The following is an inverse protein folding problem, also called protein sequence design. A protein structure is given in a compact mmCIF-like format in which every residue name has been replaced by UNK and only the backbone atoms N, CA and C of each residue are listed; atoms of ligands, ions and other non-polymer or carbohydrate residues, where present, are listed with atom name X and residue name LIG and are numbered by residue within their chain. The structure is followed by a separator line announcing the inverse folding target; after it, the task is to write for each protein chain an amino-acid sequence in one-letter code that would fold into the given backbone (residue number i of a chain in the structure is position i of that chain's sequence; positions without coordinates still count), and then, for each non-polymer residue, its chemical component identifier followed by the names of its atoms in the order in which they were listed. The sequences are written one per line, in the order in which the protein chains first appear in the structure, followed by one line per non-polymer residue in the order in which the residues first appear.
data_IF_525696855326
#
_entry.id   IF_525696855326
#
_cell.length_a   1.000
_cell.length_b   1.000
_cell.length_c   1.000
_cell.angle_alpha   90.00
_cell.angle_beta   90.00
_cell.angle_gamma   90.00
#
_symmetry.space_group_name_H-M   'P 1'
#
loop_
_entity.id
_entity.type
_entity.pdbx_description
1 polymer ?
#
# COMPACT_ATOMS: atom_id res chain seq x y z
N UNK A 1 9.72 48.78 31.31
CA UNK A 1 8.67 47.46 30.64
C UNK A 1 8.56 46.92 29.40
N UNK A 2 9.90 46.85 29.35
CA UNK A 2 10.29 45.51 27.92
C UNK A 2 10.41 44.55 27.88
N UNK A 3 10.87 43.46 28.84
CA UNK A 3 10.98 42.39 29.21
C UNK A 3 9.07 41.72 29.25
N UNK A 4 8.56 41.76 29.57
CA UNK A 4 7.22 40.74 29.67
C UNK A 4 7.05 41.14 28.29
N UNK A 5 7.27 41.94 27.38
CA UNK A 5 6.15 42.14 26.33
C UNK A 5 6.82 41.09 25.19
N UNK A 6 8.50 41.24 25.24
CA UNK A 6 8.91 40.63 24.83
C UNK A 6 9.37 39.29 25.13
N UNK A 7 9.05 38.93 25.92
CA UNK A 7 8.35 37.24 26.45
C UNK A 7 7.02 36.54 26.19
N UNK A 8 5.85 37.52 26.01
CA UNK A 8 5.04 36.94 25.18
C UNK A 8 4.50 37.21 23.67
N UNK A 9 5.66 38.09 22.66
CA UNK A 9 5.89 37.47 21.55
C UNK A 9 6.36 36.64 20.98
N UNK A 10 7.38 36.07 22.05
CA UNK A 10 8.17 35.15 21.84
C UNK A 10 7.43 33.46 22.31
N UNK A 11 6.58 33.69 23.05
CA UNK A 11 5.61 32.62 22.93
C UNK A 11 4.41 32.73 21.92
N UNK A 12 4.23 33.73 21.38
CA UNK A 12 3.16 33.70 20.52
C UNK A 12 3.76 33.07 19.33
N UNK A 13 4.76 33.35 18.63
CA UNK A 13 5.78 33.18 17.80
C UNK A 13 6.13 31.73 17.52
N UNK A 14 6.73 31.26 19.02
CA UNK A 14 6.95 29.69 19.24
C UNK A 14 5.40 28.87 19.07
N UNK A 15 4.14 29.05 19.36
CA UNK A 15 3.30 28.77 19.56
C UNK A 15 2.74 28.60 18.08
N UNK A 16 2.64 29.73 17.35
CA UNK A 16 2.66 29.74 15.76
C UNK A 16 3.64 28.65 15.38
N UNK A 17 4.65 28.65 15.43
CA UNK A 17 5.83 27.82 14.56
C UNK A 17 5.06 26.80 15.31
N UNK A 18 4.83 25.90 16.94
CA UNK A 18 4.91 24.45 16.71
C UNK A 18 3.66 23.98 16.08
N UNK A 19 2.26 24.66 15.80
CA UNK A 19 0.56 24.97 15.46
C UNK A 19 1.47 24.75 14.01
N UNK A 20 1.85 25.24 13.84
CA UNK A 20 2.43 25.44 11.97
C UNK A 20 2.65 23.81 11.83
N UNK A 21 4.09 23.25 12.12
CA UNK A 21 4.50 22.05 12.58
C UNK A 21 3.65 20.88 12.73
N UNK A 22 2.81 20.80 13.56
CA UNK A 22 1.91 20.00 13.84
C UNK A 22 1.07 19.96 13.06
N UNK A 23 0.51 20.55 12.23
CA UNK A 23 -0.41 20.97 10.87
C UNK A 23 0.28 20.44 9.57
N UNK A 24 1.98 20.71 9.42
CA UNK A 24 2.03 20.36 8.30
C UNK A 24 2.64 18.65 8.04
N UNK A 25 2.55 18.48 9.53
CA UNK A 25 3.12 16.58 10.15
C UNK A 25 1.60 16.09 10.27
N UNK A 26 0.09 16.56 10.12
CA UNK A 26 -0.60 15.60 10.34
C UNK A 26 -1.13 14.63 9.42
N UNK A 27 -0.70 13.67 9.62
CA UNK A 27 -1.21 12.64 8.39
C UNK A 27 -2.75 11.77 9.37
N UNK A 28 -3.66 11.99 8.16
CA UNK A 28 -5.37 11.60 8.46
C UNK A 28 -4.82 10.13 8.65
N UNK A 29 -6.12 9.87 9.60
CA UNK A 29 -6.21 8.34 9.57
C UNK A 29 -6.57 7.35 8.40
N UNK A 30 -6.27 5.81 8.36
CA UNK A 30 -6.96 5.26 7.46
C UNK A 30 -8.28 5.02 7.56
N UNK A 31 -9.04 4.22 6.76
CA UNK A 31 -10.33 3.70 6.56
C UNK A 31 -10.46 2.24 7.22
N UNK A 32 -11.26 1.78 8.82
CA UNK A 32 -11.14 0.98 8.99
C UNK A 32 -11.08 -0.71 8.27
N UNK A 33 -12.03 0.19 7.31
CA UNK A 33 -12.15 -0.96 6.20
C UNK A 33 -11.35 -1.53 5.39
N UNK A 34 -10.13 -0.70 5.11
CA UNK A 34 -9.16 -0.56 4.27
C UNK A 34 -8.06 -1.09 4.82
N UNK A 35 -7.52 -0.61 6.26
CA UNK A 35 -6.95 -1.25 7.04
C UNK A 35 -7.26 -2.55 7.52
N UNK A 36 -8.30 -2.94 7.85
CA UNK A 36 -8.52 -4.87 7.86
C UNK A 36 -8.26 -5.12 6.72
N UNK A 37 -8.84 -4.73 5.41
CA UNK A 37 -8.05 -5.64 4.14
C UNK A 37 -6.67 -5.29 3.50
N UNK A 38 -5.90 -4.74 4.55
CA UNK A 38 -4.68 -4.45 4.35
C UNK A 38 -4.11 -5.91 4.82
N UNK A 39 -4.53 -6.01 6.16
CA UNK A 39 -4.35 -6.89 7.17
C UNK A 39 -4.23 -8.46 6.63
N UNK A 40 -5.43 -8.80 5.43
CA UNK A 40 -5.89 -9.61 5.00
C UNK A 40 -5.10 -9.89 4.04
N UNK A 41 -4.75 -9.32 3.11
CA UNK A 41 -3.53 -8.69 2.04
C UNK A 41 -2.52 -9.46 2.35
N UNK A 42 -1.66 -8.83 3.51
CA UNK A 42 -0.34 -9.06 4.30
C UNK A 42 -0.45 -10.70 4.96
N UNK A 43 -1.70 -10.83 5.75
CA UNK A 43 -1.59 -12.57 5.67
C UNK A 43 -1.40 -13.47 4.83
N UNK A 44 -2.38 -12.92 4.20
CA UNK A 44 -2.23 -13.81 2.53
C UNK A 44 -0.95 -14.16 1.47
N UNK A 45 -0.21 -12.83 1.75
CA UNK A 45 1.62 -12.97 1.24
C UNK A 45 2.31 -13.41 2.16
N UNK A 46 2.38 -13.36 3.44
CA UNK A 46 2.92 -13.81 4.24
C UNK A 46 2.40 -14.18 5.76
N UNK A 47 1.75 -15.28 5.66
CA UNK A 47 1.10 -15.72 6.96
C UNK A 47 2.02 -15.67 8.04
N UNK A 48 3.20 -16.21 8.26
CA UNK A 48 3.89 -16.60 9.62
C UNK A 48 4.50 -14.85 9.42
N UNK A 49 4.47 -14.38 9.12
CA UNK A 49 4.66 -12.73 10.15
C UNK A 49 3.78 -12.14 10.90
N UNK A 50 3.86 -11.96 11.90
CA UNK A 50 2.98 -11.40 13.06
C UNK A 50 2.75 -10.07 12.64
N UNK A 51 1.62 -9.70 11.77
CA UNK A 51 1.75 -8.47 11.02
C UNK A 51 1.16 -7.19 12.23
N UNK A 52 0.18 -7.84 12.67
CA UNK A 52 -0.89 -7.17 13.57
C UNK A 52 0.14 -6.78 14.95
N UNK A 53 1.17 -7.63 15.44
CA UNK A 53 2.02 -7.09 16.58
C UNK A 53 2.49 -6.37 16.19
N UNK A 54 3.32 -6.81 14.62
CA UNK A 54 4.81 -6.27 14.95
C UNK A 54 4.74 -4.71 14.03
N UNK A 55 3.28 -4.16 13.18
CA UNK A 55 2.66 -2.91 12.99
C UNK A 55 1.03 -2.81 13.71
N UNK A 56 1.41 -2.39 15.02
CA UNK A 56 0.12 -1.98 15.45
C UNK A 56 -0.26 -0.38 14.95
N UNK A 57 -1.29 -0.40 15.02
CA UNK A 57 -1.92 1.27 14.82
C UNK A 57 -2.45 1.35 13.45
N UNK A 58 -2.09 2.65 13.20
CA UNK A 58 -2.73 3.69 11.58
C UNK A 58 -1.78 2.88 10.60
N UNK A 59 -1.77 1.94 9.58
CA UNK A 59 -0.94 1.98 8.86
C UNK A 59 -0.51 3.16 7.55
N UNK A 60 -1.20 3.82 7.27
CA UNK A 60 -1.51 4.79 6.83
C UNK A 60 -0.47 6.67 7.79
N UNK A 61 -0.36 6.73 8.74
CA UNK A 61 0.15 7.47 9.97
C UNK A 61 1.58 7.28 10.15
N UNK A 62 1.64 5.83 10.15
CA UNK A 62 3.43 4.91 10.59
C UNK A 62 3.34 4.07 9.37
N UNK A 63 3.21 4.12 8.47
CA UNK A 63 3.19 3.53 6.71
C UNK A 63 4.51 2.33 7.20
N UNK A 64 4.61 1.22 7.17
CA UNK A 64 5.47 0.08 6.76
C UNK A 64 6.27 -0.05 5.59
N UNK A 65 7.05 -0.13 5.83
CA UNK A 65 8.19 -0.06 3.86
C UNK A 65 6.96 -1.26 3.21
N UNK A 66 7.47 -0.45 1.93
CA UNK A 66 6.25 -0.76 1.03
C UNK A 66 4.66 -0.29 0.52
N UNK A 67 4.47 -0.06 1.97
CA UNK A 67 2.74 0.66 2.10
C UNK A 67 3.09 2.25 1.77
N UNK A 68 2.67 2.73 0.77
CA UNK A 68 2.14 3.90 0.00
C UNK A 68 0.92 4.55 0.12
N UNK A 69 0.25 5.53 1.24
CA UNK A 69 -1.29 6.21 1.05
C UNK A 69 -0.75 7.81 0.45
N UNK A 70 -2.15 7.88 -0.29
CA UNK A 70 -2.62 9.14 -0.57
C UNK A 70 -3.73 9.84 0.68
N UNK A 71 -3.21 10.97 0.94
CA UNK A 71 -3.78 12.14 1.37
C UNK A 71 -5.11 12.25 0.81
N UNK A 72 -6.18 12.25 1.57
CA UNK A 72 -7.29 13.61 1.17
C UNK A 72 -7.64 14.66 1.94
N UNK A 73 -6.48 15.67 1.60
CA UNK A 73 -7.09 17.42 2.63
C UNK A 73 -8.33 17.74 2.15
N UNK A 74 -8.89 18.14 3.16
CA UNK A 74 -10.47 18.90 3.04
C UNK A 74 -10.74 20.32 2.49
N UNK A 75 -11.55 20.05 1.69
CA UNK A 75 -11.73 21.70 1.08
C UNK A 75 -12.94 22.57 2.18
N UNK A 76 -12.60 23.69 2.81
CA UNK A 76 -13.26 24.05 3.72
C UNK A 76 -14.66 24.10 3.70
N UNK A 77 -15.27 23.67 3.00
CA UNK A 77 -16.83 24.25 2.80
C UNK A 77 -17.61 22.92 3.20
N UNK A 78 -17.61 21.44 3.34
CA UNK A 78 -18.22 20.60 3.14
C UNK A 78 -18.25 19.90 4.68
N UNK A 79 -17.33 20.05 5.62
CA UNK A 79 -17.61 19.08 6.40
C UNK A 79 -17.20 17.44 6.67
N UNK A 80 -16.25 17.31 5.72
CA UNK A 80 -16.18 15.40 5.34
C UNK A 80 -14.50 15.63 6.00
N UNK A 81 -14.27 14.46 6.45
CA UNK A 81 -13.41 13.99 7.88
C UNK A 81 -12.08 13.67 6.82
N UNK A 82 -10.89 14.31 6.94
CA UNK A 82 -9.61 13.82 6.62
C UNK A 82 -9.40 12.37 6.31
N UNK A 83 -8.99 12.08 5.54
CA UNK A 83 -8.33 10.17 5.23
C UNK A 83 -7.38 9.88 4.46
N UNK A 84 -7.04 9.02 4.70
CA UNK A 84 -6.04 8.49 4.12
C UNK A 84 -6.66 7.09 3.25
N UNK A 85 -5.90 6.59 2.31
CA UNK A 85 -6.57 6.01 1.01
C UNK A 85 -5.30 4.88 0.90
N UNK A 86 -5.16 3.41 0.71
CA UNK A 86 -3.83 3.27 0.33
C UNK A 86 -3.83 3.13 -1.30
N UNK A 87 -2.69 3.65 -1.66
CA UNK A 87 -2.39 4.37 -3.13
C UNK A 87 -1.41 2.75 -3.67
N UNK A 88 -0.44 2.36 -2.93
CA UNK A 88 0.42 1.17 -3.68
C UNK A 88 0.47 0.35 -2.55
N UNK A 89 1.00 -0.72 -2.87
CA UNK A 89 1.45 -1.86 -2.20
C UNK A 89 2.74 -2.45 -2.67
N UNK A 90 3.62 -2.91 -2.10
CA UNK A 90 4.91 -3.25 -3.03
C UNK A 90 5.81 -4.11 -1.66
N UNK A 91 5.77 -5.80 -2.73
CA UNK A 91 5.73 -6.90 -1.71
C UNK A 91 7.87 -7.59 -2.43
N UNK A 92 7.96 -7.79 -1.52
CA UNK A 92 9.29 -9.08 -1.87
C UNK A 92 10.10 -8.90 -0.69
N UNK A 93 11.30 -9.97 -1.23
CA UNK A 93 12.01 -10.72 -0.67
C UNK A 93 13.29 -9.81 -0.22
N UNK A 94 13.78 -9.30 0.88
CA UNK A 94 15.21 -8.50 0.94
C UNK A 94 16.33 -8.88 0.45
N UNK A 95 17.28 -8.11 -0.55
CA UNK A 95 18.37 -8.15 -1.02
C UNK A 95 19.05 -7.28 0.23
N UNK A 96 20.33 -8.34 0.64
CA UNK A 96 21.18 -7.46 2.14
C UNK A 96 21.64 -6.69 1.97
N UNK A 97 21.63 -5.29 1.21
CA UNK A 97 22.37 -4.03 1.53
C UNK A 97 21.64 -2.83 1.69
N UNK A 98 20.38 -2.57 1.42
CA UNK A 98 19.39 -1.46 1.62
C UNK A 98 18.20 -1.28 2.37
N UNK A 99 17.71 -0.62 3.32
CA UNK A 99 16.44 -0.57 4.10
C UNK A 99 15.55 -0.89 3.31
N UNK A 100 14.74 -1.65 4.17
CA UNK A 100 13.70 -2.62 3.18
C UNK A 100 12.51 -1.52 2.83
N UNK A 101 12.48 -1.83 1.33
CA UNK A 101 11.55 -0.37 0.29
C UNK A 101 10.53 -1.51 0.31
N UNK A 102 10.20 -2.96 0.89
CA UNK A 102 9.34 -3.63 -0.03
C UNK A 102 8.59 -4.61 1.44
N UNK A 103 7.36 -4.85 1.86
CA UNK A 103 6.82 -5.91 2.76
C UNK A 103 7.72 -7.18 1.58
N UNK A 104 7.94 -8.30 3.60
CA UNK A 104 8.43 -9.69 3.42
C UNK A 104 6.67 -10.36 3.12
N UNK A 105 7.78 -11.22 1.48
CA UNK A 105 7.01 -12.00 1.11
C UNK A 105 7.56 -13.97 2.02
N UNK A 106 6.36 -14.64 2.19
CA UNK A 106 6.47 -15.89 2.95
C UNK A 106 7.06 -16.80 1.80
N UNK A 107 8.16 -17.60 2.32
CA UNK A 107 9.29 -18.57 0.98
C UNK A 107 8.18 -19.09 0.45
N UNK A 108 7.36 -19.76 1.03
CA UNK A 108 6.18 -20.60 0.35
C UNK A 108 4.80 -20.81 0.77
N UNK A 109 4.11 -19.73 1.46
CA UNK A 109 2.80 -19.94 1.58
C UNK A 109 2.20 -18.43 0.85
N UNK A 110 2.95 -17.91 0.22
CA UNK A 110 2.66 -16.56 -0.56
C UNK A 110 1.46 -17.01 -1.24
N UNK A 111 0.33 -16.39 -0.67
CA UNK A 111 -1.08 -16.60 -2.45
C UNK A 111 -1.62 -14.94 -2.24
N UNK A 112 -2.17 -15.14 -4.09
CA UNK A 112 -2.79 -14.19 -4.87
C UNK A 112 -3.86 -14.42 -5.14
N UNK A 113 -5.07 -13.50 -3.72
CA UNK A 113 -6.06 -13.40 -3.80
C UNK A 113 -6.63 -12.29 -4.82
N UNK A 114 -6.62 -11.65 -5.79
CA UNK A 114 -7.26 -10.45 -6.22
C UNK A 114 -8.54 -10.02 -5.66
N UNK A 115 -9.50 -10.96 -4.83
CA UNK A 115 -10.65 -10.13 -4.07
C UNK A 115 -10.41 -9.60 -3.05
N UNK A 116 -9.47 -9.35 -2.56
CA UNK A 116 -8.81 -9.22 -0.89
C UNK A 116 -8.34 -7.64 -1.50
N UNK A 117 -8.16 -7.22 -2.30
CA UNK A 117 -7.88 -6.06 -2.84
C UNK A 117 -9.02 -5.06 -2.85
N UNK A 118 -10.44 -5.40 -3.80
CA UNK A 118 -11.59 -4.83 -3.65
C UNK A 118 -11.73 -3.65 -2.62
N UNK A 119 -11.37 -3.83 -1.44
CA UNK A 119 -11.62 -2.50 -1.16
C UNK A 119 -10.49 -1.23 -0.85
N UNK A 120 -9.72 -1.32 -1.77
CA UNK A 120 -8.63 -0.33 -1.99
C UNK A 120 -9.24 0.50 -3.13
N UNK A 121 -10.45 1.46 -3.00
CA UNK A 121 -10.79 1.79 -3.80
C UNK A 121 -10.22 3.41 -4.89
N UNK A 122 -8.74 3.69 -4.06
CA UNK A 122 -7.46 4.11 -4.81
C UNK A 122 -6.00 3.79 -4.50
N UNK A 123 -6.30 2.51 -5.24
CA UNK A 123 -5.03 1.56 -5.20
C UNK A 123 -4.21 1.22 -6.70
N UNK A 124 -3.55 1.99 -6.93
CA UNK A 124 -3.09 2.23 -8.67
C UNK A 124 -1.65 1.36 -9.11
N UNK A 125 -1.04 0.79 -7.64
CA UNK A 125 -0.04 0.15 -8.45
C UNK A 125 0.45 -0.96 -7.15
N UNK A 126 0.53 -2.48 -7.69
CA UNK A 126 0.85 -3.38 -7.15
C UNK A 126 1.65 -4.26 -7.58
N UNK A 127 2.88 -4.37 -6.66
CA UNK A 127 4.39 -4.91 -7.32
C UNK A 127 4.81 -6.22 -6.18
N UNK A 128 4.69 -7.22 -6.66
CA UNK A 128 5.57 -8.79 -6.58
C UNK A 128 6.67 -9.00 -6.44
N UNK A 129 7.56 -8.85 -6.02
CA UNK A 129 9.14 -9.56 -6.74
C UNK A 129 9.55 -11.17 -5.68
N UNK A 130 10.06 -11.71 -5.86
CA UNK A 130 10.27 -13.30 -5.14
C UNK A 130 9.31 -14.02 -4.75
N UNK A 131 8.20 -13.33 -4.94
CA UNK A 131 6.94 -13.65 -3.61
C UNK A 131 6.20 -14.87 -3.96
N UNK A 132 6.21 -15.52 -5.24
CA UNK A 132 5.42 -16.73 -5.27
C UNK A 132 7.01 -17.55 -6.31
N UNK A 133 7.18 -18.50 -4.92
CA UNK A 133 8.36 -19.19 -5.20
C UNK A 133 8.20 -20.61 -5.59
N UNK A 134 6.34 -21.16 -5.81
CA UNK A 134 6.81 -22.85 -6.19
C UNK A 134 6.24 -23.18 -8.28
N UNK A 135 7.35 -23.31 -8.53
CA UNK A 135 7.16 -23.44 -10.03
C UNK A 135 5.87 -24.28 -10.72
N UNK A 136 5.72 -25.76 -9.04
CA UNK A 136 5.04 -26.39 -9.65
C UNK A 136 3.14 -25.62 -9.74
N UNK A 137 3.17 -25.13 -8.83
CA UNK A 137 2.05 -24.30 -8.88
C UNK A 137 1.62 -23.26 -9.68
N UNK A 138 0.62 -22.73 -10.90
CA UNK A 138 0.71 -21.29 -11.25
C UNK A 138 -0.28 -20.75 -10.64
N UNK A 139 0.12 -19.30 -10.74
CA UNK A 139 -1.05 -18.31 -10.67
C UNK A 139 -1.49 -18.49 -11.51
N UNK A 140 -3.00 -18.91 -11.23
CA UNK A 140 -4.04 -18.47 -12.13
C UNK A 140 -4.94 -16.69 -11.97
N UNK A 141 -4.38 -15.91 -12.84
CA UNK A 141 -4.94 -14.35 -12.56
C UNK A 141 -6.24 -14.10 -13.18
N UNK A 142 -7.29 -14.12 -12.67
CA UNK A 142 -8.19 -13.14 -13.33
C UNK A 142 -8.04 -11.87 -12.57
N UNK A 143 -8.12 -10.92 -13.62
CA UNK A 143 -8.19 -9.46 -13.20
C UNK A 143 -9.16 -8.61 -12.69
N UNK A 144 -10.50 -9.20 -13.31
CA UNK A 144 -11.51 -8.63 -12.85
C UNK A 144 -11.98 -7.73 -11.64
N UNK A 145 -11.38 -9.26 -10.59
CA UNK A 145 -11.51 -8.56 -8.72
C UNK A 145 -11.06 -7.61 -8.42
N UNK A 146 -9.75 -7.48 -9.19
CA UNK A 146 -9.02 -5.84 -8.03
C UNK A 146 -9.80 -4.74 -8.43
N UNK A 147 -9.68 -3.90 -7.85
CA UNK A 147 -9.66 -2.53 -8.29
C UNK A 147 -10.12 -1.72 -8.98
N UNK A 148 -10.92 -0.87 -10.02
CA UNK A 148 -10.79 -0.25 -11.42
C UNK A 148 -9.96 0.92 -11.02
N UNK A 149 -9.40 1.47 -9.90
CA UNK A 149 -8.41 2.32 -9.64
C UNK A 149 -6.75 1.62 -10.30
N UNK A 150 -6.83 0.57 -10.35
CA UNK A 150 -5.18 -0.06 -10.10
C UNK A 150 -4.99 0.17 -11.90
N UNK A 151 -3.68 0.50 -11.91
CA UNK A 151 -3.25 1.07 -12.84
C UNK A 151 -1.90 0.19 -13.55
N UNK A 152 -1.72 -0.17 -12.52
CA UNK A 152 -0.26 -1.26 -12.51
C UNK A 152 0.28 -2.58 -11.83
N UNK A 153 0.08 -3.41 -12.24
CA UNK A 153 0.19 -4.85 -11.69
C UNK A 153 1.77 -5.70 -12.33
N UNK A 154 2.38 -5.67 -11.40
CA UNK A 154 4.04 -6.12 -11.88
C UNK A 154 4.49 -7.18 -10.71
N UNK A 155 4.98 -8.17 -11.72
CA UNK A 155 5.63 -9.40 -10.85
C UNK A 155 7.27 -9.43 -11.61
N UNK A 156 7.86 -9.61 -10.63
CA UNK A 156 9.53 -9.36 -10.85
C UNK A 156 9.90 -11.01 -10.24
N UNK A 157 10.74 -11.76 -11.02
CA UNK A 157 11.60 -12.73 -10.72
C UNK A 157 10.68 -13.96 -9.67
N UNK A 158 9.36 -13.97 -10.14
CA UNK A 158 8.46 -14.65 -9.56
C UNK A 158 8.88 -16.14 -9.84
N UNK A 159 9.43 -17.30 -9.31
CA UNK A 159 9.29 -18.20 -9.63
C UNK A 159 7.74 -19.27 -10.94
N UNK A 160 6.99 -19.15 -9.83
CA UNK A 160 6.00 -19.39 -9.90
C UNK A 160 5.23 -19.14 -11.75
N UNK A 161 4.94 -19.92 -12.28
CA UNK A 161 4.40 -19.03 -13.46
C UNK A 161 3.02 -18.20 -13.34
N UNK A 162 3.24 -17.16 -13.94
CA UNK A 162 1.65 -15.96 -13.66
C UNK A 162 1.08 -16.45 -14.89
N UNK A 163 -0.25 -17.20 -14.93
CA UNK A 163 -1.37 -17.39 -16.35
C UNK A 163 -2.52 -16.29 -16.02
N UNK A 164 -2.64 -15.53 -16.86
CA UNK A 164 -3.88 -14.22 -17.34
C UNK A 164 -4.98 -14.85 -18.58
N UNK A 165 -5.84 -14.85 -17.83
CA UNK A 165 -6.93 -15.10 -18.33
C UNK A 165 -7.29 -13.94 -19.97
N UNK A 166 -7.36 -14.27 -20.62
CA UNK A 166 -7.48 -12.87 -21.95
C UNK A 166 -8.60 -12.08 -21.84
N UNK A 167 -9.59 -12.89 -21.69
CA UNK A 167 -11.32 -12.27 -21.44
C UNK A 167 -11.38 -11.27 -20.43
N UNK A 168 -10.46 -11.16 -19.23
CA UNK A 168 -10.29 -10.44 -18.23
C UNK A 168 -9.47 -9.08 -18.68
N UNK A 169 -8.85 -8.83 -19.86
CA UNK A 169 -7.90 -7.54 -20.31
C UNK A 169 -8.60 -6.58 -20.95
N UNK A 170 -9.91 -7.41 -21.75
CA UNK A 170 -10.60 -6.50 -22.39
C UNK A 170 -11.51 -5.57 -21.67
N UNK A 171 -11.95 -5.95 -20.52
CA UNK A 171 -12.82 -5.25 -19.50
C UNK A 171 -12.63 -4.68 -18.48
N UNK A 172 -11.17 -3.72 -18.34
CA UNK A 172 -10.95 -3.31 -17.46
C UNK A 172 -10.63 -1.62 -17.64
N UNK A 173 -10.82 -0.75 -16.89
CA UNK A 173 -10.99 0.55 -17.20
C UNK A 173 -9.41 0.98 -17.44
N UNK A 174 -9.08 1.14 -16.53
CA UNK A 174 -7.58 2.42 -15.95
C UNK A 174 -6.50 1.26 -15.62
N UNK A 175 -6.64 0.13 -16.32
CA UNK A 175 -5.70 -0.61 -16.20
C UNK A 175 -4.43 -0.36 -17.55
N UNK A 176 -2.96 0.33 -17.02
CA UNK A 176 -2.16 0.71 -17.88
C UNK A 176 -1.29 -0.01 -18.79
N UNK A 177 -1.23 -1.44 -17.65
CA UNK A 177 0.47 -1.89 -17.68
C UNK A 177 0.25 -3.26 -16.60
N UNK A 178 0.41 -4.26 -17.39
CA UNK A 178 0.90 -5.61 -16.37
C UNK A 178 2.08 -5.75 -17.37
N UNK A 179 2.89 -5.74 -16.37
CA UNK A 179 4.34 -6.75 -16.34
C UNK A 179 4.96 -7.61 -15.63
N UNK A 180 5.65 -8.52 -16.57
CA UNK A 180 6.04 -9.86 -15.72
C UNK A 180 7.31 -10.05 -16.44
N UNK A 181 8.26 -9.63 -15.48
CA UNK A 181 9.66 -9.76 -15.51
C UNK A 181 10.69 -11.23 -15.15
N UNK A 182 10.81 -11.43 -15.81
CA UNK A 182 12.28 -12.67 -14.92
C UNK A 182 11.28 -13.74 -14.40
N UNK A 183 9.90 -14.01 -14.76
CA UNK A 183 9.15 -14.70 -14.21
C UNK A 183 8.51 -15.39 -15.63
N UNK A 184 7.76 -16.66 -15.77
CA UNK A 184 7.00 -17.40 -16.69
C UNK A 184 6.04 -16.67 -16.74
N UNK A 185 5.34 -16.21 -17.83
CA UNK A 185 4.34 -15.91 -18.28
C UNK A 185 3.67 -16.66 -19.45
N UNK A 186 1.92 -17.00 -18.97
CA UNK A 186 1.43 -17.75 -19.76
C UNK A 186 -0.03 -17.45 -20.06
N UNK A 187 -0.54 -17.37 -21.76
CA UNK A 187 -2.17 -16.81 -21.52
C UNK A 187 -2.78 -18.20 -21.40
N UNK A 188 -3.84 -18.66 -20.15
CA UNK A 188 -5.12 -19.30 -20.36
C UNK A 188 -6.24 -18.88 -21.31
#
# INVERSE_FOLDING_TARGET
MGSTTQALIMLAFSYIFLTFILLWNYKPPIHPTEQKALYNVLNSINPDFPWTTRFPGDLCRFPPPGIVCRYSYFHFLQYRKFKSHIEQLHFGNYVFDERPTLLPCSSHNATLNPLLFTPFNYLRLLTFRECFNNPENPINLSLSPFPPSLEHLIFFDNPSPIRVSISSVSERGLMKKLMVIGTAFGKK
#
